data_IF_220050678085
#
_entry.id   IF_220050678085
#
_cell.length_a   1.000
_cell.length_b   1.000
_cell.length_c   1.000
_cell.angle_alpha   90.00
_cell.angle_beta   90.00
_cell.angle_gamma   90.00
#
_symmetry.space_group_name_H-M   'P 1'
#
loop_
_entity.id
_entity.type
_entity.pdbx_description
1 polymer ?
#
# COMPACT_ATOMS: atom_id res chain seq x y z
N UNK A 1 17.04 32.43 -25.23
CA UNK A 1 16.45 32.17 -24.29
C UNK A 1 16.07 30.65 -23.77
N UNK A 2 17.06 29.59 -23.30
CA UNK A 2 16.61 28.45 -22.30
C UNK A 2 15.77 28.49 -21.29
N UNK A 3 14.72 27.66 -20.94
CA UNK A 3 14.20 27.33 -19.74
C UNK A 3 15.18 26.35 -19.22
N UNK A 4 15.83 26.80 -18.38
CA UNK A 4 16.41 26.07 -17.34
C UNK A 4 15.86 25.75 -16.12
N UNK A 5 15.37 24.39 -16.22
CA UNK A 5 15.09 23.50 -14.51
C UNK A 5 14.27 22.53 -14.81
N UNK A 6 14.64 20.94 -14.83
CA UNK A 6 14.22 20.09 -13.97
C UNK A 6 13.14 19.03 -14.74
N UNK A 7 13.38 18.79 -15.71
CA UNK A 7 12.77 18.01 -16.74
C UNK A 7 13.17 16.42 -16.36
N UNK A 8 13.44 16.03 -15.33
CA UNK A 8 13.78 14.39 -14.87
C UNK A 8 12.29 13.89 -14.54
N UNK A 9 11.80 13.86 -14.62
CA UNK A 9 10.42 13.53 -13.78
C UNK A 9 9.42 12.35 -13.69
N UNK A 10 10.27 11.39 -14.42
CA UNK A 10 9.46 10.28 -14.80
C UNK A 10 10.68 8.78 -14.04
N UNK A 11 10.90 8.75 -13.49
CA UNK A 11 11.45 7.56 -13.35
C UNK A 11 10.77 6.25 -13.01
N UNK A 12 10.49 6.27 -14.64
CA UNK A 12 10.18 4.64 -14.79
C UNK A 12 10.96 3.69 -14.85
N UNK A 13 11.33 2.60 -15.11
CA UNK A 13 11.95 1.41 -15.07
C UNK A 13 11.13 0.38 -15.73
N UNK A 14 11.75 -0.73 -16.88
CA UNK A 14 11.15 -1.17 -17.46
C UNK A 14 10.42 -2.16 -16.70
N UNK A 15 10.43 -2.40 -15.78
CA UNK A 15 10.00 -3.62 -14.97
C UNK A 15 8.45 -2.86 -14.48
N UNK A 16 7.79 -1.46 -13.85
CA UNK A 16 7.28 -0.88 -13.57
C UNK A 16 6.14 -1.02 -14.69
N UNK A 17 6.17 -0.98 -16.29
CA UNK A 17 5.24 -1.67 -17.20
C UNK A 17 5.29 -3.40 -17.06
N UNK A 18 6.14 -4.25 -17.22
CA UNK A 18 6.53 -5.48 -16.94
C UNK A 18 6.04 -6.44 -16.04
N UNK A 19 5.15 -5.74 -14.90
CA UNK A 19 4.63 -6.16 -13.21
C UNK A 19 4.64 -7.91 -13.00
N UNK A 20 4.41 -8.63 -14.09
CA UNK A 20 3.65 -9.47 -13.60
C UNK A 20 4.81 -10.62 -12.71
N UNK A 21 6.42 -10.32 -13.29
CA UNK A 21 6.98 -11.23 -11.77
C UNK A 21 6.92 -10.45 -10.70
N UNK A 22 6.63 -9.18 -10.41
CA UNK A 22 6.56 -8.44 -9.23
C UNK A 22 5.29 -7.71 -8.84
N UNK A 23 4.40 -8.28 -8.80
CA UNK A 23 3.02 -8.08 -8.48
C UNK A 23 2.92 -7.33 -6.84
N UNK A 24 3.65 -8.46 -6.19
CA UNK A 24 3.75 -8.15 -4.84
C UNK A 24 4.56 -6.77 -4.52
N UNK A 25 5.25 -6.27 -5.64
CA UNK A 25 6.03 -4.88 -5.33
C UNK A 25 5.31 -3.75 -5.34
N UNK A 26 4.32 -3.57 -4.58
CA UNK A 26 3.33 -1.88 -4.35
C UNK A 26 3.95 -1.25 -4.85
N UNK A 27 5.61 -0.62 -4.47
CA UNK A 27 6.37 0.33 -4.73
C UNK A 27 6.33 0.54 -6.48
N UNK A 28 6.35 -0.46 -7.41
CA UNK A 28 6.07 -0.27 -8.90
C UNK A 28 4.95 0.20 -9.14
N UNK A 29 3.86 -0.17 -8.72
CA UNK A 29 2.73 0.08 -9.28
C UNK A 29 2.12 2.12 -8.26
N UNK A 30 3.00 2.15 -7.85
CA UNK A 30 3.22 3.45 -6.71
C UNK A 30 4.01 4.52 -7.55
N UNK A 31 4.96 4.26 -8.48
CA UNK A 31 5.91 4.98 -9.27
C UNK A 31 4.97 5.03 -10.34
N UNK A 32 3.59 4.19 -11.25
CA UNK A 32 3.36 4.37 -12.22
C UNK A 32 2.09 5.46 -11.80
N UNK A 33 0.97 5.27 -10.99
CA UNK A 33 0.21 5.90 -10.22
C UNK A 33 0.81 7.45 -9.60
N UNK A 34 1.46 8.14 -10.10
CA UNK A 34 2.12 9.01 -9.41
C UNK A 34 1.23 10.29 -9.61
N UNK A 35 1.90 11.62 -8.69
CA UNK A 35 1.69 13.45 -9.21
C UNK A 35 2.51 13.25 -10.62
N UNK A 36 3.82 12.98 -10.59
CA UNK A 36 4.57 13.36 -10.96
C UNK A 36 3.73 12.55 -12.62
N UNK A 37 3.18 11.60 -12.81
CA UNK A 37 2.93 10.73 -14.15
C UNK A 37 0.82 11.87 -14.76
N UNK A 38 0.88 12.18 -13.40
CA UNK A 38 -0.56 13.34 -14.25
C UNK A 38 -0.23 14.19 -14.46
N UNK A 39 0.91 15.15 -13.92
CA UNK A 39 1.50 16.02 -14.46
C UNK A 39 2.21 16.19 -15.89
N UNK A 40 2.57 14.66 -16.53
CA UNK A 40 3.14 14.86 -17.71
C UNK A 40 1.85 14.19 -18.69
N UNK A 41 0.76 13.85 -18.12
CA UNK A 41 -0.05 13.88 -19.16
C UNK A 41 -1.07 14.79 -19.12
N UNK A 42 -0.99 15.79 -18.42
CA UNK A 42 -1.73 16.73 -18.55
C UNK A 42 -0.91 18.07 -19.73
N UNK A 43 0.73 17.58 -19.50
CA UNK A 43 1.50 18.67 -20.28
C UNK A 43 0.98 17.89 -21.43
N UNK A 44 1.15 16.98 -21.80
CA UNK A 44 1.20 16.46 -22.95
C UNK A 44 -0.04 16.90 -23.75
N UNK A 45 -1.51 16.96 -23.24
CA UNK A 45 -2.59 17.36 -23.41
C UNK A 45 -2.52 18.74 -23.16
N UNK A 46 -2.45 19.39 -22.59
CA UNK A 46 -2.67 20.89 -22.24
C UNK A 46 -1.27 22.63 -22.90
N UNK A 47 -0.39 21.66 -23.46
CA UNK A 47 0.62 22.75 -23.46
C UNK A 47 1.36 21.95 -24.75
N UNK A 48 1.09 20.39 -24.73
CA UNK A 48 1.88 20.14 -26.31
C UNK A 48 0.63 19.82 -27.36
N UNK A 49 -0.38 19.52 -26.72
CA UNK A 49 -2.23 19.46 -27.56
C UNK A 49 -1.48 18.13 -28.39
N UNK A 50 -1.09 17.31 -27.95
CA UNK A 50 -0.96 15.76 -28.81
C UNK A 50 -2.07 14.90 -28.80
N UNK A 51 -2.51 15.01 -29.84
CA UNK A 51 -3.69 14.53 -30.78
C UNK A 51 -4.08 13.04 -29.82
N UNK A 52 -3.45 12.20 -29.89
CA UNK A 52 -3.06 10.85 -29.16
C UNK A 52 -3.61 10.86 -27.16
N UNK A 53 -3.85 11.80 -26.54
CA UNK A 53 -3.78 12.34 -25.22
C UNK A 53 -4.72 13.38 -24.89
N UNK A 54 -5.37 13.72 -26.17
CA UNK A 54 -6.73 14.79 -26.25
C UNK A 54 -7.46 14.37 -24.52
N UNK A 55 -8.02 12.94 -24.59
CA UNK A 55 -8.82 12.94 -23.62
C UNK A 55 -7.76 12.11 -22.08
N UNK A 56 -6.94 12.44 -21.54
CA UNK A 56 -5.37 11.83 -20.74
C UNK A 56 -5.97 12.66 -19.99
N UNK A 57 -6.95 13.60 -19.95
CA UNK A 57 -7.44 14.18 -17.82
C UNK A 57 -8.16 13.41 -17.43
N UNK A 58 -9.04 12.75 -17.65
CA UNK A 58 -9.51 11.45 -16.63
C UNK A 58 -8.30 10.73 -16.16
N UNK A 59 -7.44 10.35 -16.82
CA UNK A 59 -6.15 9.59 -16.20
C UNK A 59 -5.83 10.41 -15.42
N UNK A 60 -5.50 11.78 -16.03
CA UNK A 60 -3.90 12.07 -15.16
C UNK A 60 -5.14 12.76 -13.59
N UNK A 61 -6.32 13.15 -13.51
CA UNK A 61 -7.57 12.74 -12.46
C UNK A 61 -7.46 11.57 -11.71
N UNK A 62 -7.44 10.41 -12.27
CA UNK A 62 -6.95 9.43 -11.80
C UNK A 62 -5.46 9.04 -10.71
N UNK A 63 -4.65 9.38 -11.64
CA UNK A 63 -3.31 9.40 -10.81
C UNK A 63 -3.17 10.40 -9.73
N UNK A 64 -3.90 11.43 -10.07
CA UNK A 64 -3.60 12.17 -8.69
C UNK A 64 -4.68 12.01 -7.84
N UNK A 65 -5.88 11.58 -7.99
CA UNK A 65 -6.97 10.90 -7.02
C UNK A 65 -6.11 9.78 -6.17
N UNK A 66 -5.25 8.79 -6.63
CA UNK A 66 -4.83 7.22 -6.38
C UNK A 66 -3.50 7.63 -5.98
N UNK A 67 -2.72 8.78 -6.20
CA UNK A 67 -1.82 9.28 -5.78
C UNK A 67 -2.08 9.61 -3.82
N UNK A 68 -3.00 10.98 -4.09
CA UNK A 68 -3.02 11.19 -3.13
C UNK A 68 -3.82 10.95 -1.93
N UNK A 69 -4.47 9.56 -2.33
CA UNK A 69 -5.33 8.94 -1.66
C UNK A 69 -3.88 7.70 -1.08
N UNK A 70 -2.92 7.47 -1.84
CA UNK A 70 -1.63 6.94 -0.78
C UNK A 70 -0.67 7.53 -0.04
N UNK A 71 -0.75 8.66 -0.34
CA UNK A 71 0.08 9.80 0.69
C UNK A 71 -1.11 9.91 2.03
N UNK A 72 -2.33 10.00 1.76
CA UNK A 72 -2.99 9.82 3.08
C UNK A 72 -2.88 8.48 3.90
N UNK A 73 -2.86 7.43 2.88
CA UNK A 73 -2.68 6.11 3.76
C UNK A 73 -1.32 6.20 4.09
N UNK A 74 -0.52 6.49 3.41
CA UNK A 74 1.16 6.11 3.91
C UNK A 74 1.53 7.24 4.30
N UNK A 75 1.12 8.36 5.11
CA UNK A 75 1.45 9.19 5.52
C UNK A 75 1.47 9.16 6.70
N UNK A 76 3.05 9.40 7.58
CA UNK A 76 3.73 9.37 8.78
C UNK A 76 3.11 9.40 9.90
N UNK A 77 1.68 10.41 9.74
CA UNK A 77 0.66 10.45 10.51
C UNK A 77 -0.78 9.19 9.98
N UNK A 78 -0.20 8.07 10.90
CA UNK A 78 -1.36 6.77 10.51
C UNK A 78 -2.80 6.76 10.74
N UNK A 79 -3.36 7.63 11.38
CA UNK A 79 -4.23 6.94 12.42
C UNK A 79 -5.46 7.20 11.89
N UNK A 80 -6.11 7.55 10.72
CA UNK A 80 -7.53 7.84 10.60
C UNK A 80 -8.40 7.02 10.12
N UNK A 81 -8.14 6.10 9.23
CA UNK A 81 -9.32 4.98 8.67
C UNK A 81 -9.06 3.62 8.70
N UNK A 82 -7.88 2.87 8.24
CA UNK A 82 -7.55 1.72 8.62
C UNK A 82 -7.88 1.46 10.38
N UNK A 83 -7.35 2.24 10.89
CA UNK A 83 -6.97 2.55 12.34
C UNK A 83 -8.45 2.54 13.23
N UNK A 84 -9.11 3.48 11.97
CA UNK A 84 -10.42 4.18 12.42
C UNK A 84 -11.52 2.42 12.65
N UNK A 85 -11.29 1.84 11.80
CA UNK A 85 -12.34 0.27 11.50
C UNK A 85 -11.74 -0.58 12.41
N UNK A 86 -10.27 -0.43 12.81
CA UNK A 86 -9.68 -1.51 14.10
C UNK A 86 -10.18 -0.91 15.51
N UNK A 87 -10.47 0.74 15.56
CA UNK A 87 -11.21 1.37 16.86
C UNK A 87 -12.28 0.80 16.94
N UNK A 88 -13.11 1.16 15.97
CA UNK A 88 -14.57 0.59 15.73
C UNK A 88 -14.86 -0.89 16.56
N UNK A 89 -14.07 -1.50 16.02
CA UNK A 89 -13.64 -3.26 16.18
C UNK A 89 -13.35 -3.70 17.78
N UNK A 90 -12.58 -3.07 17.84
CA UNK A 90 -11.85 -3.30 19.63
C UNK A 90 -13.01 -2.68 20.67
N UNK A 91 -13.60 -1.52 19.99
CA UNK A 91 -14.64 -0.96 20.73
C UNK A 91 -15.81 -2.16 20.99
N UNK A 92 -16.53 -2.27 19.91
CA UNK A 92 -17.63 -3.14 19.72
C UNK A 92 -17.05 -4.34 20.55
N UNK A 93 -16.33 -5.23 20.21
CA UNK A 93 -15.27 -6.51 21.27
C UNK A 93 -15.34 -6.14 22.52
N UNK A 94 -14.64 -4.85 23.44
CA UNK A 94 -15.07 -4.35 24.74
C UNK A 94 -16.26 -4.05 24.99
N UNK A 95 -17.23 -4.08 24.89
CA UNK A 95 -18.93 -3.07 24.96
C UNK A 95 -19.26 -4.73 25.06
N UNK A 96 -19.12 -5.82 24.47
CA UNK A 96 -19.70 -6.90 23.84
C UNK A 96 -18.97 -7.91 25.38
N UNK A 97 -17.60 -7.74 25.28
CA UNK A 97 -17.06 -9.05 25.91
C UNK A 97 -16.67 -8.86 27.67
N UNK A 98 -16.54 -7.14 27.74
CA UNK A 98 -16.13 -6.56 29.13
C UNK A 98 -17.37 -6.02 29.70
N UNK A 99 -18.22 -5.65 29.17
CA UNK A 99 -19.10 -4.80 29.78
C UNK A 99 -20.89 -4.85 29.28
N UNK A 100 -21.04 -6.15 28.52
CA UNK A 100 -22.38 -6.87 28.26
C UNK A 100 -22.04 -8.19 28.94
N UNK A 101 -21.45 -9.11 28.81
CA UNK A 101 -21.31 -10.40 28.83
C UNK A 101 -20.39 -10.59 30.56
N UNK A 102 -19.43 -10.08 31.02
CA UNK A 102 -18.80 -9.67 32.30
C UNK A 102 -18.02 -10.59 32.07
N UNK A 103 -17.41 -11.39 31.27
CA UNK A 103 -16.73 -12.95 31.25
C UNK A 103 -15.07 -12.43 31.34
N UNK A 104 -14.61 -10.96 30.57
CA UNK A 104 -13.26 -10.29 30.87
C UNK A 104 -13.22 -8.95 31.57
N UNK A 105 -12.03 -9.25 32.55
CA UNK A 105 -12.22 -7.95 33.85
C UNK A 105 -11.77 -6.99 32.77
N UNK A 106 -11.02 -6.74 31.57
CA UNK A 106 -9.93 -5.80 30.34
C UNK A 106 -10.09 -6.91 29.63
N UNK A 107 -9.44 -5.85 28.38
CA UNK A 107 -9.55 -6.73 27.06
C UNK A 107 -7.44 -5.86 26.67
N UNK A 108 -6.84 -6.90 26.06
CA UNK A 108 -5.28 -6.67 25.72
C UNK A 108 -5.33 -6.73 24.53
N UNK A 109 -5.25 -5.19 24.11
CA UNK A 109 -5.95 -4.91 22.77
C UNK A 109 -4.09 -5.44 21.66
N UNK A 110 -2.97 -5.70 22.49
CA UNK A 110 -1.96 -6.17 21.85
C UNK A 110 -1.71 -7.35 21.18
N UNK A 111 -2.93 -8.35 22.01
CA UNK A 111 -3.04 -9.58 21.01
C UNK A 111 -4.13 -9.53 20.16
N UNK A 112 -4.76 -8.56 20.18
CA UNK A 112 -5.57 -8.51 19.12
C UNK A 112 -4.36 -8.22 17.66
N UNK A 113 -3.40 -8.07 17.69
CA UNK A 113 -2.69 -7.74 16.85
C UNK A 113 -2.09 -8.83 15.83
N UNK A 114 -1.72 -9.18 14.41
CA UNK A 114 -1.25 -9.94 13.33
C UNK A 114 0.18 -10.12 13.73
N UNK A 115 0.91 -8.54 14.47
CA UNK A 115 2.47 -10.10 14.21
C UNK A 115 2.83 -10.33 15.17
N UNK A 116 2.08 -10.69 16.24
CA UNK A 116 2.78 -12.69 16.71
C UNK A 116 2.90 -13.42 14.96
N UNK A 117 1.69 -13.34 14.57
CA UNK A 117 1.69 -14.65 13.38
C UNK A 117 2.51 -14.36 12.33
N UNK A 118 3.11 -12.82 11.69
CA UNK A 118 4.49 -12.59 10.86
C UNK A 118 5.39 -12.88 11.52
N UNK A 119 5.55 -12.38 12.94
CA UNK A 119 7.22 -13.19 13.35
C UNK A 119 7.33 -14.27 13.37
N UNK A 120 6.11 -15.05 14.21
CA UNK A 120 5.85 -16.66 13.49
C UNK A 120 6.26 -16.83 12.46
N UNK A 121 5.85 -16.30 11.31
CA UNK A 121 6.12 -17.27 10.00
C UNK A 121 7.26 -16.46 9.63
N UNK A 122 7.85 -15.70 10.06
CA UNK A 122 8.96 -15.17 9.93
C UNK A 122 10.08 -15.99 10.23
N UNK A 123 9.71 -16.63 11.18
CA UNK A 123 10.71 -17.47 11.90
C UNK A 123 10.40 -18.67 10.94
N UNK A 124 9.68 -19.16 10.72
CA UNK A 124 9.44 -20.78 10.29
C UNK A 124 10.12 -20.15 8.96
N UNK A 125 10.18 -19.40 8.16
CA UNK A 125 10.83 -19.14 6.99
C UNK A 125 12.34 -18.71 7.13
N UNK A 126 12.75 -18.11 8.11
CA UNK A 126 14.16 -17.70 7.99
C UNK A 126 14.73 -19.61 8.79
N UNK A 127 14.12 -20.53 9.16
CA UNK A 127 14.60 -21.93 9.50
C UNK A 127 14.53 -23.00 8.37
N UNK A 128 14.03 -22.11 7.07
CA UNK A 128 14.36 -23.18 5.70
C UNK A 128 16.01 -23.15 5.34
N UNK A 129 16.09 -22.01 5.53
CA UNK A 129 17.72 -21.64 5.25
C UNK A 129 17.51 -21.44 3.79
N UNK A 130 17.76 -21.83 2.51
CA UNK A 130 17.55 -21.14 1.03
C UNK A 130 16.36 -21.23 0.81
N UNK A 131 15.02 -22.33 1.66
CA UNK A 131 13.87 -22.65 1.11
C UNK A 131 13.10 -21.17 1.85
N UNK A 132 12.89 -20.81 1.56
CA UNK A 132 11.78 -19.58 2.40
C UNK A 132 9.81 -19.81 1.95
N UNK A 133 9.90 -20.82 1.43
CA UNK A 133 8.18 -21.64 0.72
C UNK A 133 8.00 -23.18 1.87
N UNK A 134 8.38 -23.17 2.88
CA UNK A 134 7.70 -24.61 3.24
C UNK A 134 6.99 -25.34 2.87
N UNK A 135 6.76 -26.45 2.35
CA UNK A 135 5.68 -27.21 1.65
C UNK A 135 5.18 -27.34 3.39
N UNK A 136 3.31 -27.88 3.64
CA UNK A 136 2.70 -27.55 4.22
C UNK A 136 3.60 -29.50 5.11
N UNK A 137 4.10 -30.57 4.46
CA UNK A 137 5.09 -31.23 5.70
C UNK A 137 5.85 -31.12 6.15
N UNK A 138 6.94 -29.75 5.13
CA UNK A 138 7.60 -29.35 6.18
C UNK A 138 8.01 -28.33 7.10
N UNK A 139 6.61 -27.87 6.72
CA UNK A 139 5.89 -27.00 8.02
C UNK A 139 5.63 -28.14 9.08
N UNK A 140 4.69 -28.84 9.08
CA UNK A 140 4.40 -29.86 10.24
C UNK A 140 5.77 -30.41 11.06
N UNK A 141 6.93 -30.48 10.67
CA UNK A 141 8.51 -31.13 10.93
C UNK A 141 9.04 -29.93 11.52
N UNK A 142 8.44 -28.59 11.40
CA UNK A 142 9.37 -27.69 11.94
C UNK A 142 9.32 -27.17 13.53
#
# INVERSE_FOLDING_TARGET
MQPSSGFLVIRKNKKNLQWVNEKMKVKLAVQTLSKSVAEALDFLNKDLAIADFKDSEATSYFCRTVNNLFDVFNSRNRIKLGFLGFIISINSLYEYRVKETKELKYLLTYKLSQDHLEIFFSCIRSKGGYSNNPTSKQFQNI
#
